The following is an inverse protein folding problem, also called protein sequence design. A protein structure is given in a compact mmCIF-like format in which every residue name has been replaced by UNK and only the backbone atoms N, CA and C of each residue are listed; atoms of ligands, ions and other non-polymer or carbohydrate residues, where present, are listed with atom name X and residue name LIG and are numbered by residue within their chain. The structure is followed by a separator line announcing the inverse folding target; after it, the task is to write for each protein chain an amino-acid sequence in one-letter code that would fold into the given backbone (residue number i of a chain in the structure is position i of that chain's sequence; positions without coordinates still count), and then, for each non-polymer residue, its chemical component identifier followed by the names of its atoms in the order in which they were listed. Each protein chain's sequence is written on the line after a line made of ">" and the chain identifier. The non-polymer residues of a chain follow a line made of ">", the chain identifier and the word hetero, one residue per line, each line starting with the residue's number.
data_IF_142637182342
#
_entry.id   IF_142637182342
#
_cell.length_a   1.000
_cell.length_b   1.000
_cell.length_c   1.000
_cell.angle_alpha   90.00
_cell.angle_beta   90.00
_cell.angle_gamma   90.00
#
_symmetry.space_group_name_H-M   'P 1'
#
loop_
_entity.id
_entity.type
_entity.pdbx_description
1 polymer ?
#
# COMPACT_ATOMS: atom_id res chain seq x y z
N UNK A 1 2.44 16.23 15.46
CA UNK A 1 3.59 15.51 15.13
C UNK A 1 3.85 14.52 14.04
N UNK A 2 4.79 14.45 13.28
CA UNK A 2 5.14 13.38 11.60
C UNK A 2 5.12 12.11 12.20
N UNK A 3 4.65 11.04 12.80
CA UNK A 3 5.10 10.15 12.76
C UNK A 3 5.27 8.91 11.68
N UNK A 4 4.18 9.34 10.99
CA UNK A 4 4.25 8.51 9.54
C UNK A 4 5.26 8.79 8.41
N UNK A 5 6.58 8.59 8.21
CA UNK A 5 6.92 8.59 6.71
C UNK A 5 6.62 7.61 5.25
N UNK A 6 6.55 9.26 4.45
CA UNK A 6 5.67 8.97 2.99
C UNK A 6 7.02 8.89 2.19
N UNK A 7 7.63 7.50 1.86
CA UNK A 7 8.36 7.47 0.95
C UNK A 7 7.73 7.91 -0.81
N UNK A 8 7.98 8.68 -1.52
CA UNK A 8 7.84 8.89 -2.79
C UNK A 8 8.87 8.81 -3.96
N UNK A 9 8.27 8.91 -5.31
CA UNK A 9 9.56 8.70 -6.14
C UNK A 9 9.26 9.82 -7.26
N UNK A 10 7.88 10.28 -7.67
CA UNK A 10 7.66 11.34 -7.97
C UNK A 10 7.09 12.85 -7.70
N UNK A 11 7.23 13.75 -8.50
CA UNK A 11 6.78 15.34 -7.81
C UNK A 11 5.47 14.95 -7.17
N UNK A 12 4.92 15.15 -5.68
CA UNK A 12 3.79 14.75 -4.98
C UNK A 12 2.91 15.38 -5.59
N UNK A 13 3.10 17.11 -5.92
CA UNK A 13 2.63 17.79 -6.42
C UNK A 13 1.35 16.74 -7.96
N UNK A 14 2.17 16.25 -8.30
CA UNK A 14 1.36 15.36 -9.70
C UNK A 14 0.33 14.26 -9.42
N UNK A 15 0.67 13.70 -7.90
CA UNK A 15 -0.17 13.40 -7.64
C UNK A 15 -1.50 13.40 -7.24
N UNK A 16 -1.70 14.67 -7.01
CA UNK A 16 -2.97 15.17 -5.96
C UNK A 16 -3.83 15.54 -7.25
N UNK A 17 -3.13 16.11 -8.74
CA UNK A 17 -3.81 16.08 -9.97
C UNK A 17 -4.79 15.22 -10.28
N UNK A 18 -4.75 13.63 -9.80
CA UNK A 18 -5.83 12.63 -10.38
C UNK A 18 -6.85 12.94 -9.39
N UNK A 19 -6.70 13.05 -8.21
CA UNK A 19 -7.88 12.99 -7.01
C UNK A 19 -8.64 14.33 -6.95
N UNK A 20 -7.74 15.58 -6.77
CA UNK A 20 -8.19 16.59 -6.34
C UNK A 20 -7.83 16.61 -4.56
N UNK A 21 -7.33 15.50 -4.45
CA UNK A 21 -6.83 15.66 -2.81
C UNK A 21 -5.62 16.40 -2.84
N UNK A 22 -5.04 17.20 -1.98
CA UNK A 22 -3.81 17.41 -1.26
C UNK A 22 -3.09 16.38 -0.53
N UNK A 23 -2.67 15.72 -0.84
CA UNK A 23 -1.86 14.50 0.17
C UNK A 23 -1.23 15.27 0.98
N UNK A 24 -0.10 16.73 1.05
CA UNK A 24 0.56 17.16 1.60
C UNK A 24 -0.16 17.95 2.72
N UNK A 25 -1.24 18.03 2.62
CA UNK A 25 -2.14 18.70 3.91
C UNK A 25 -2.26 17.47 4.79
N UNK A 26 -2.23 16.54 4.40
CA UNK A 26 -2.80 15.30 5.74
C UNK A 26 -1.59 15.47 7.43
N UNK A 27 -2.30 15.68 8.08
CA UNK A 27 -1.15 15.63 9.23
C UNK A 27 -0.80 14.44 9.66
N UNK A 28 0.34 14.79 9.86
CA UNK A 28 1.44 12.97 10.25
C UNK A 28 1.86 12.57 9.23
N UNK A 29 2.15 13.01 8.02
CA UNK A 29 3.05 12.39 7.25
C UNK A 29 4.38 13.51 7.11
N UNK A 30 5.45 12.85 7.21
CA UNK A 30 6.52 13.23 6.74
C UNK A 30 7.03 12.77 5.11
N UNK A 31 7.45 13.38 4.53
CA UNK A 31 7.71 13.38 3.05
C UNK A 31 9.06 12.94 2.78
N UNK A 32 9.33 11.98 2.17
CA UNK A 32 10.86 12.24 1.99
C UNK A 32 11.40 11.43 0.32
N UNK A 33 12.43 11.81 -0.27
CA UNK A 33 12.32 11.79 -1.43
C UNK A 33 13.51 10.06 -2.16
N UNK A 34 12.59 9.10 -2.29
CA UNK A 34 13.27 7.96 -2.19
C UNK A 34 14.92 7.53 -2.19
N UNK A 35 15.58 8.55 -2.60
CA UNK A 35 16.98 8.61 -2.42
C UNK A 35 17.62 9.34 -0.95
N UNK A 36 17.04 9.86 -0.77
CA UNK A 36 16.96 10.86 0.66
C UNK A 36 16.33 9.51 1.69
N UNK A 37 15.74 8.21 1.29
CA UNK A 37 15.59 7.43 2.85
C UNK A 37 16.80 6.72 3.73
N UNK A 38 17.50 6.32 3.10
CA UNK A 38 18.87 5.98 3.30
C UNK A 38 19.29 6.70 4.67
N UNK A 39 19.22 8.15 4.04
CA UNK A 39 19.64 9.18 5.87
C UNK A 39 18.99 9.26 7.07
N UNK A 40 17.17 8.50 6.75
CA UNK A 40 16.50 8.28 7.57
C UNK A 40 16.62 7.26 8.67
N UNK A 41 16.30 7.76 9.89
CA UNK A 41 15.96 7.04 11.39
C UNK A 41 14.56 6.60 11.44
N UNK A 42 14.22 5.23 11.39
CA UNK A 42 13.29 4.76 11.32
C UNK A 42 12.30 4.66 12.36
N UNK A 43 13.66 4.65 13.58
CA UNK A 43 12.75 4.91 14.58
C UNK A 43 11.83 5.93 15.31
N UNK A 44 12.36 6.77 14.89
CA UNK A 44 11.47 7.71 15.39
C UNK A 44 10.20 7.99 14.13
N UNK A 45 9.47 6.87 13.53
CA UNK A 45 8.44 6.68 12.97
C UNK A 45 7.69 5.51 13.76
N UNK A 46 6.08 5.80 13.47
CA UNK A 46 5.36 4.77 13.72
C UNK A 46 5.05 3.46 12.38
N UNK A 47 4.76 4.36 11.16
CA UNK A 47 4.85 4.05 10.21
C UNK A 47 5.60 4.43 8.84
N UNK A 48 5.62 3.43 7.95
CA UNK A 48 6.15 3.78 6.71
C UNK A 48 5.36 3.55 5.66
N UNK A 49 5.17 4.54 4.47
CA UNK A 49 4.28 3.90 3.35
C UNK A 49 5.71 4.02 2.06
N UNK A 50 5.24 3.57 1.65
CA UNK A 50 6.14 3.02 0.33
C UNK A 50 5.33 3.48 -1.03
N UNK A 51 5.56 4.22 -2.10
CA UNK A 51 4.82 4.84 -2.95
C UNK A 51 5.20 3.63 -3.99
N UNK A 52 4.01 3.35 -4.91
CA UNK A 52 4.38 1.96 -6.20
C UNK A 52 5.20 2.08 -6.93
N UNK A 53 6.20 3.39 -7.10
CA UNK A 53 6.82 3.27 -8.13
C UNK A 53 8.22 3.73 -7.36
N UNK A 54 8.43 3.76 -5.95
CA UNK A 54 10.13 3.50 -5.56
C UNK A 54 10.62 2.14 -6.05
N UNK A 55 11.94 2.67 -6.21
CA UNK A 55 13.17 2.36 -6.69
C UNK A 55 13.27 0.81 -5.42
N UNK A 56 12.92 -0.18 -5.93
CA UNK A 56 13.35 -1.75 -5.51
C UNK A 56 14.65 -2.21 -5.47
N UNK A 57 15.62 -1.24 -6.38
CA UNK A 57 16.87 -1.90 -6.42
C UNK A 57 17.43 -0.93 -4.80
N UNK A 58 17.42 0.12 -4.57
CA UNK A 58 17.15 0.98 -3.62
C UNK A 58 16.76 0.07 -2.39
N UNK A 59 15.12 0.12 -1.93
CA UNK A 59 14.69 -1.03 -1.39
C UNK A 59 15.37 -1.85 -0.93
N UNK A 60 15.76 -2.71 -1.39
CA UNK A 60 16.86 -4.09 -1.46
C UNK A 60 18.05 -3.98 -0.52
N UNK A 61 18.73 -2.41 -0.55
CA UNK A 61 20.04 -1.85 0.15
C UNK A 61 19.57 -1.89 1.73
N UNK A 62 18.21 -1.76 1.31
CA UNK A 62 17.66 -0.97 3.11
C UNK A 62 17.17 -2.38 3.79
N UNK A 63 16.80 -3.35 2.99
CA UNK A 63 16.05 -4.64 3.41
C UNK A 63 16.19 -5.34 4.57
N UNK A 64 17.16 -4.97 5.53
CA UNK A 64 17.36 -5.48 6.61
C UNK A 64 17.03 -4.42 7.88
N UNK A 65 17.34 -2.92 7.04
CA UNK A 65 16.81 -1.79 8.36
C UNK A 65 15.21 -2.33 8.67
N UNK A 66 14.89 -2.21 6.52
CA UNK A 66 12.84 -2.05 6.71
C UNK A 66 12.31 -3.30 7.54
N UNK A 67 13.19 -4.30 7.30
CA UNK A 67 12.65 -5.69 8.56
C UNK A 67 12.81 -5.64 10.10
N UNK A 68 13.87 -4.75 10.37
CA UNK A 68 14.45 -4.47 12.05
C UNK A 68 12.71 -3.95 12.03
N UNK A 69 12.83 -2.27 11.53
CA UNK A 69 11.74 -1.38 11.44
C UNK A 69 10.31 -2.59 12.23
N UNK A 70 10.13 -3.47 11.14
CA UNK A 70 8.83 -4.33 11.24
C UNK A 70 8.63 -4.68 12.24
N UNK A 71 9.91 -5.58 12.23
CA UNK A 71 9.98 -6.93 13.71
C UNK A 71 10.25 -6.28 14.78
N UNK A 72 10.25 -4.91 15.10
CA UNK A 72 10.42 -4.15 16.25
C UNK A 72 9.50 -3.45 16.75
N UNK A 73 8.19 -3.54 15.90
CA UNK A 73 7.01 -3.06 16.16
C UNK A 73 6.13 -1.78 15.18
N UNK A 74 7.10 -1.21 14.41
CA UNK A 74 6.66 -0.64 13.31
C UNK A 74 5.71 -1.28 12.01
N UNK A 75 5.01 -0.42 11.60
CA UNK A 75 3.92 -0.85 10.63
C UNK A 75 4.33 -0.20 8.76
N UNK A 76 4.35 -1.14 7.86
CA UNK A 76 4.81 -0.69 6.90
C UNK A 76 3.45 -0.80 5.49
N UNK A 77 3.57 0.29 5.16
CA UNK A 77 2.42 0.19 3.55
C UNK A 77 3.18 0.15 2.55
N UNK A 78 2.93 -1.05 2.10
CA UNK A 78 3.91 -1.00 0.02
C UNK A 78 2.78 -1.11 -0.57
N UNK A 79 2.51 -0.14 -1.66
CA UNK A 79 1.54 -0.21 -2.85
C UNK A 79 2.51 -0.93 -4.00
N UNK A 80 2.19 -1.06 -4.98
CA UNK A 80 2.82 -1.38 -6.27
C UNK A 80 2.51 -2.51 -6.42
N UNK A 81 3.46 -3.16 -7.57
CA UNK A 81 4.38 -4.74 -8.31
C UNK A 81 5.35 -4.90 -7.77
N UNK A 82 5.57 -5.94 -6.64
CA UNK A 82 7.46 -6.21 -5.96
C UNK A 82 7.87 -6.84 -8.01
N UNK A 83 8.93 -6.22 -8.24
CA UNK A 83 9.28 -6.19 -9.37
C UNK A 83 10.51 -7.03 -8.72
N UNK A 84 11.25 -6.36 -7.35
CA UNK A 84 12.28 -7.01 -6.82
C UNK A 84 12.17 -7.32 -5.35
N UNK A 85 12.34 -8.73 -5.35
CA UNK A 85 12.36 -8.64 -3.58
C UNK A 85 13.20 -7.60 -2.37
N UNK A 86 12.74 -7.01 -1.80
CA UNK A 86 13.61 -5.67 -0.87
C UNK A 86 13.34 -6.43 0.45
N UNK A 87 12.26 -7.27 0.71
CA UNK A 87 12.18 -7.92 1.98
C UNK A 87 11.71 -9.72 1.97
N UNK A 88 12.49 -10.23 2.55
CA UNK A 88 12.46 -11.87 2.06
C UNK A 88 11.44 -13.03 1.96
N UNK A 89 10.30 -12.25 2.87
CA UNK A 89 8.70 -13.01 2.55
C UNK A 89 8.35 -12.41 1.26
N UNK A 90 8.61 -11.30 0.42
CA UNK A 90 8.27 -10.92 -0.90
C UNK A 90 8.10 -12.22 -1.68
N UNK A 91 7.17 -11.64 -2.76
CA UNK A 91 7.02 -12.67 -4.15
C UNK A 91 6.94 -11.74 -4.97
N UNK A 92 7.63 -11.91 -6.13
CA UNK A 92 7.62 -11.14 -7.31
C UNK A 92 5.92 -11.42 -7.74
N UNK A 93 5.82 -9.87 -8.03
CA UNK A 93 4.60 -9.69 -8.86
C UNK A 93 4.09 -11.01 -9.72
N UNK A 94 3.00 -11.01 -10.11
CA UNK A 94 1.70 -11.92 -11.16
C UNK A 94 1.15 -11.27 -11.85
N UNK A 95 0.96 -10.97 -13.15
CA UNK A 95 -0.15 -10.37 -13.42
C UNK A 95 -1.20 -11.52 -13.78
N UNK A 96 -2.45 -10.63 -13.86
CA UNK A 96 -3.39 -12.03 -14.27
C UNK A 96 -3.26 -12.27 -15.78
N UNK A 97 -3.90 -12.90 -16.18
CA UNK A 97 -3.86 -13.51 -17.77
C UNK A 97 -5.19 -13.87 -18.55
N UNK A 98 -5.08 -13.65 -19.42
CA UNK A 98 -6.67 -14.09 -19.97
C UNK A 98 -7.87 -13.16 -19.37
N UNK A 99 -7.78 -11.90 -19.41
CA UNK A 99 -8.70 -11.36 -18.12
C UNK A 99 -9.40 -10.29 -19.20
N UNK A 100 -10.75 -11.01 -18.09
CA UNK A 100 -12.16 -10.43 -18.54
C UNK A 100 -12.79 -9.23 -18.04
N UNK A 101 -13.44 -7.69 -18.44
CA UNK A 101 -13.92 -7.13 -17.81
C UNK A 101 -14.29 -7.40 -16.15
N UNK A 102 -15.43 -8.82 -16.10
CA UNK A 102 -15.37 -9.03 -14.64
C UNK A 102 -14.74 -9.31 -13.81
N UNK A 103 -13.51 -10.10 -14.23
CA UNK A 103 -12.23 -9.72 -13.76
C UNK A 103 -11.80 -9.10 -12.50
N UNK A 104 -11.98 -8.16 -13.05
CA UNK A 104 -11.63 -6.79 -12.19
C UNK A 104 -11.98 -6.44 -10.57
N UNK A 105 -13.53 -6.98 -10.44
CA UNK A 105 -14.42 -6.50 -9.63
C UNK A 105 -13.68 -7.19 -8.48
N UNK A 106 -13.59 -6.27 -7.50
CA UNK A 106 -12.70 -6.44 -6.08
C UNK A 106 -13.77 -6.92 -5.44
N UNK A 107 -13.18 -7.92 -4.39
CA UNK A 107 -13.96 -8.55 -3.29
C UNK A 107 -13.51 -7.84 -2.13
N UNK A 108 -13.84 -7.94 -1.21
CA UNK A 108 -13.66 -7.69 -0.05
C UNK A 108 -13.50 -9.03 1.35
N UNK A 109 -12.59 -9.54 1.62
CA UNK A 109 -12.62 -11.40 1.92
C UNK A 109 -12.43 -10.71 3.16
N UNK A 110 -11.76 -10.71 3.59
CA UNK A 110 -11.66 -9.50 5.64
C UNK A 110 -11.68 -8.13 5.58
N UNK A 111 -12.35 -7.95 6.70
CA UNK A 111 -12.78 -6.53 7.29
C UNK A 111 -11.51 -6.00 7.86
N UNK A 112 -11.13 -5.19 7.45
CA UNK A 112 -9.62 -4.41 7.60
C UNK A 112 -9.55 -3.20 7.80
N UNK A 113 -9.15 -2.31 8.81
CA UNK A 113 -9.25 -0.48 9.01
C UNK A 113 -8.86 0.23 7.85
N UNK A 114 -8.09 -0.32 6.68
CA UNK A 114 -7.85 0.21 6.00
C UNK A 114 -8.80 0.76 4.99
N UNK A 115 -10.49 -0.05 5.16
CA UNK A 115 -11.29 0.22 4.17
C UNK A 115 -12.45 0.15 5.02
N UNK A 116 -12.34 0.77 6.05
CA UNK A 116 -13.38 1.47 7.59
C UNK A 116 -13.73 2.48 6.84
N UNK A 117 -15.33 1.98 6.65
CA UNK A 117 -16.18 3.29 6.26
C UNK A 117 -16.24 3.41 4.81
N UNK A 118 -15.65 2.48 4.16
CA UNK A 118 -15.44 2.99 2.78
C UNK A 118 -16.59 1.77 1.75
N UNK A 119 -16.84 1.94 0.90
CA UNK A 119 -17.35 1.16 0.01
C UNK A 119 -16.44 0.63 -0.95
N UNK A 120 -16.03 -0.55 -1.22
CA UNK A 120 -14.92 -1.46 -2.00
C UNK A 120 -15.96 -1.22 -3.41
N UNK A 121 -16.95 -1.08 -3.71
CA UNK A 121 -17.00 -1.01 -4.95
C UNK A 121 -17.07 0.20 -5.82
N UNK A 122 -16.83 1.69 -4.77
CA UNK A 122 -15.86 2.42 -5.70
C UNK A 122 -14.64 2.68 -5.99
N UNK A 123 -14.31 1.31 -5.37
CA UNK A 123 -12.41 1.41 -6.44
C UNK A 123 -12.23 0.39 -7.38
N UNK A 124 -13.37 -0.23 -7.68
CA UNK A 124 -13.54 -1.11 -9.17
C UNK A 124 -13.27 -0.48 -10.56
N UNK A 125 -13.39 0.76 -10.47
CA UNK A 125 -13.84 2.03 -11.50
C UNK A 125 -13.28 2.90 -11.34
N UNK A 126 -12.23 3.99 -11.83
CA UNK A 126 -11.72 4.66 -11.57
C UNK A 126 -11.70 5.62 -12.85
N UNK A 127 -13.03 6.86 -13.10
CA UNK A 127 -12.55 7.48 -14.43
C UNK A 127 -12.85 6.76 -15.51
N UNK A 128 -13.53 5.90 -15.78
CA UNK A 128 -13.96 4.89 -17.05
C UNK A 128 -12.63 4.09 -17.06
N UNK A 129 -11.75 3.34 -16.03
CA UNK A 129 -11.01 2.59 -15.89
C UNK A 129 -10.84 1.21 -15.51
N UNK A 130 -11.21 0.11 -16.06
CA UNK A 130 -11.68 -1.27 -15.14
C UNK A 130 -9.58 -1.35 -15.27
N UNK A 131 -9.76 -2.35 -14.12
CA UNK A 131 -8.61 -3.06 -13.01
C UNK A 131 -7.70 -1.27 -12.95
N UNK A 132 -8.03 -0.46 -12.67
CA UNK A 132 -7.12 0.53 -11.82
C UNK A 132 -6.70 0.01 -10.64
N UNK A 133 -7.86 -0.68 -9.70
CA UNK A 133 -7.02 -1.15 -8.41
C UNK A 133 -6.05 -1.94 -8.62
N UNK A 134 -6.13 -2.57 -9.20
CA UNK A 134 -5.02 -4.18 -9.71
C UNK A 134 -5.32 -4.70 -11.25
N UNK A 135 -4.36 -5.48 -11.21
CA UNK A 135 -4.73 -6.04 -12.23
C UNK A 135 -3.61 -7.71 -12.04
N UNK A 136 -3.25 -7.97 -10.68
CA UNK A 136 -2.64 -9.08 -10.81
C UNK A 136 -2.09 -9.04 -8.88
N UNK A 137 -1.25 -9.69 -8.43
CA UNK A 137 -0.78 -10.45 -6.97
C UNK A 137 0.64 -10.02 -6.71
N UNK A 138 0.92 -9.36 -5.71
CA UNK A 138 1.97 -9.99 -4.65
C UNK A 138 1.50 -11.12 -4.11
N UNK A 139 2.28 -12.13 -4.54
CA UNK A 139 1.76 -13.28 -4.33
C UNK A 139 2.23 -13.76 -2.19
N UNK A 140 0.84 -13.46 -1.90
CA UNK A 140 0.57 -13.76 -0.25
C UNK A 140 2.01 -14.96 0.39
N UNK A 141 2.61 -14.37 1.06
CA UNK A 141 3.80 -15.96 2.06
C UNK A 141 2.97 -16.41 3.05
N UNK A 142 3.12 -18.07 3.25
CA UNK A 142 2.84 -18.21 4.66
C UNK A 142 2.24 -17.68 6.07
N UNK A 143 0.89 -17.71 6.05
CA UNK A 143 0.60 -16.49 7.46
C UNK A 143 -0.05 -15.29 6.82
N UNK A 144 0.15 -15.06 6.13
CA UNK A 144 -0.95 -13.68 5.23
C UNK A 144 -1.73 -13.83 5.73
N UNK A 145 -2.19 -12.79 5.80
CA UNK A 145 -4.07 -12.48 5.98
C UNK A 145 -4.35 -11.84 4.69
N UNK A 146 -5.42 -12.25 3.59
CA UNK A 146 -5.54 -11.82 2.29
C UNK A 146 -6.73 -11.49 2.79
N UNK A 147 -6.89 -9.54 2.69
CA UNK A 147 -7.89 -8.19 2.65
C UNK A 147 -8.93 -8.63 1.74
N UNK A 148 -7.95 -7.78 0.51
CA UNK A 148 -8.47 -7.93 -0.83
C UNK A 148 -8.27 -9.20 -1.63
N UNK A 149 -9.04 -8.98 -2.72
CA UNK A 149 -8.47 -9.99 -4.01
C UNK A 149 -10.16 -9.56 -5.58
N UNK A 150 -9.53 -10.22 -6.33
CA UNK A 150 -9.62 -9.83 -7.55
C UNK A 150 -10.21 -11.47 -8.16
N UNK A 151 -10.68 -11.36 -9.58
CA UNK A 151 -10.85 -12.63 -10.41
C UNK A 151 -11.81 -13.38 -9.55
N UNK A 152 -12.70 -12.63 -9.52
CA UNK A 152 -14.10 -13.93 -8.19
C UNK A 152 -13.38 -14.18 -7.12
N UNK A 153 -12.75 -13.35 -6.70
CA UNK A 153 -11.97 -13.49 -5.02
C UNK A 153 -10.88 -14.91 -5.12
N UNK A 154 -10.30 -15.44 -6.69
CA UNK A 154 -9.00 -16.04 -6.72
C UNK A 154 -7.45 -15.79 -6.42
N UNK A 155 -7.22 -14.06 -7.05
CA UNK A 155 -6.32 -13.51 -6.82
C UNK A 155 -6.27 -12.92 -5.80
N UNK A 156 -5.38 -12.07 -4.87
CA UNK A 156 -5.34 -11.50 -3.81
C UNK A 156 -4.37 -10.09 -4.25
N UNK A 157 -5.42 -9.02 -3.80
CA UNK A 157 -4.58 -8.00 -4.44
C UNK A 157 -3.80 -7.39 -2.86
N UNK A 158 -4.44 -7.67 -2.06
CA UNK A 158 -3.81 -6.54 -0.63
C UNK A 158 -3.74 -8.30 0.41
N UNK A 159 -2.95 -7.60 1.16
CA UNK A 159 -2.67 -8.61 2.61
C UNK A 159 -1.89 -8.30 3.58
N UNK A 160 -1.91 -8.94 4.60
CA UNK A 160 -1.17 -8.37 5.45
C UNK A 160 -0.82 -9.67 6.13
N UNK A 161 0.98 -9.12 7.16
CA UNK A 161 1.82 -10.08 7.58
C UNK A 161 2.10 -9.74 8.68
N UNK A 162 2.23 -9.89 9.71
CA UNK A 162 2.39 -10.00 11.20
C UNK A 162 4.08 -10.26 11.04
N UNK A 163 4.92 -9.81 11.20
CA UNK A 163 6.34 -9.73 11.40
C UNK A 163 6.86 -9.14 13.01
N UNK A 164 7.19 -10.24 13.96
CA UNK A 164 7.42 -9.54 15.02
C UNK A 164 6.55 -9.22 15.97
N UNK A 165 6.69 -7.83 15.98
CA UNK A 165 5.82 -7.07 17.11
C UNK A 165 4.78 -6.01 16.11
N UNK A 166 5.43 -6.04 14.78
CA UNK A 166 4.97 -5.75 13.75
C UNK A 166 4.32 -5.55 12.44
N UNK A 167 3.49 -5.10 11.57
CA UNK A 167 3.22 -5.42 10.35
C UNK A 167 3.39 -4.43 9.15
N UNK A 168 3.66 -5.85 7.91
CA UNK A 168 3.40 -5.66 6.67
C UNK A 168 2.31 -5.50 5.86
N UNK A 169 2.01 -4.68 5.64
CA UNK A 169 0.85 -4.34 4.64
C UNK A 169 0.77 -4.26 2.95
N UNK A 170 0.63 -4.78 1.84
CA UNK A 170 0.92 -4.94 0.55
C UNK A 170 -0.58 -4.85 -0.02
N UNK A 171 -0.18 -3.80 -1.08
CA UNK A 171 -1.49 -3.46 -2.15
C UNK A 171 -0.84 -3.75 -3.61
N UNK A 172 -1.11 -4.66 -4.77
CA UNK A 172 -0.76 -5.07 -5.38
C UNK A 172 -1.32 -4.16 -6.90
N UNK A 173 -1.06 -2.77 -6.70
CA UNK A 173 -1.95 -1.95 -7.43
C UNK A 173 -0.93 -0.76 -7.24
N UNK A 174 -1.58 0.81 -8.03
CA UNK A 174 -1.24 1.74 -7.92
C UNK A 174 -1.38 2.54 -6.56
N UNK A 175 -0.86 3.14 -6.52
CA UNK A 175 -0.74 3.76 -4.22
C UNK A 175 -2.63 3.64 -4.30
N UNK A 176 -3.17 3.04 -2.95
CA UNK A 176 -4.31 2.50 -2.51
C UNK A 176 -5.45 3.58 -2.66
N UNK A 177 -4.99 4.82 -2.27
CA UNK A 177 -5.36 6.51 -1.80
C UNK A 177 -5.84 6.66 -3.39
N UNK A 178 -4.96 6.52 -4.68
CA UNK A 178 -4.90 7.01 -5.59
C UNK A 178 -6.29 6.38 -6.18
N UNK A 179 -6.69 4.46 -5.91
CA UNK A 179 -7.53 4.07 -6.65
C UNK A 179 -8.92 3.87 -5.99
N UNK A 180 -8.93 4.97 -4.82
CA UNK A 180 -10.23 5.30 -4.10
C UNK A 180 -11.64 5.79 -5.09
N UNK A 181 -12.34 6.58 -5.03
CA UNK A 181 -13.05 7.14 -5.86
C UNK A 181 -12.51 8.81 -4.93
N UNK A 182 -12.94 10.11 -5.86
CA UNK A 182 -12.42 11.33 -5.78
C UNK A 182 -12.84 11.77 -4.06
N UNK A 183 -14.11 11.05 -3.39
CA UNK A 183 -14.80 11.58 -2.83
C UNK A 183 -14.14 10.49 -1.21
N UNK A 184 -13.90 9.14 -1.70
CA UNK A 184 -13.80 8.00 -0.51
C UNK A 184 -11.61 8.68 -0.17
N UNK A 185 -11.32 9.20 -1.36
CA UNK A 185 -9.36 9.41 -1.25
C UNK A 185 -8.96 9.84 -0.28
N UNK A 186 -9.62 10.83 0.72
CA UNK A 186 -9.00 11.29 1.95
C UNK A 186 -9.47 10.23 3.10
N UNK A 187 -10.56 10.04 2.99
CA UNK A 187 -10.64 9.09 3.65
C UNK A 187 -9.78 7.56 4.02
N UNK A 188 -9.81 7.22 2.88
CA UNK A 188 -8.63 6.06 2.55
C UNK A 188 -7.40 6.52 3.41
N UNK A 189 -6.68 7.31 2.86
CA UNK A 189 -5.49 7.73 3.37
C UNK A 189 -5.60 8.30 4.73
N UNK A 190 -6.79 8.19 5.53
CA UNK A 190 -6.82 8.81 7.07
C UNK A 190 -6.90 6.82 7.47
N UNK A 191 -7.62 6.30 6.66
CA UNK A 191 -7.62 4.95 7.53
C UNK A 191 -6.15 4.11 7.29
N UNK A 192 -5.44 4.35 6.27
CA UNK A 192 -3.88 3.85 6.05
C UNK A 192 -2.89 4.70 7.28
N UNK A 193 -3.15 6.03 7.87
CA UNK A 193 -2.52 6.32 8.90
C UNK A 193 -3.04 6.02 9.88
N UNK A 194 -4.22 6.19 10.29
CA UNK A 194 -4.60 5.11 11.25
C UNK A 194 -4.11 3.68 11.31
N UNK A 195 -4.34 2.94 10.84
CA UNK A 195 -3.75 1.52 10.39
C UNK A 195 -2.05 1.68 11.24
N UNK A 196 -1.63 2.47 10.13
CA UNK A 196 -0.01 2.48 10.83
C UNK A 196 0.35 2.85 11.99
N UNK A 197 -1.06 3.84 12.78
CA UNK A 197 -0.50 4.39 14.28
C UNK A 197 -0.86 3.17 15.17
N UNK A 198 -1.59 1.70 14.24
CA UNK A 198 -1.27 0.94 15.61
C UNK A 198 -3.25 0.68 15.60
N UNK A 199 -4.06 1.45 14.62
CA UNK A 199 -5.08 1.10 15.04
C UNK A 199 -5.95 0.15 13.97
N UNK A 200 -6.67 -1.18 15.22
CA UNK A 200 -6.36 -2.00 13.73
C UNK A 200 -7.99 -2.21 13.25
N UNK A 201 -9.07 -1.28 13.93
CA UNK A 201 -10.35 -1.45 13.74
C UNK A 201 -11.19 -0.08 13.38
#
# INVERSE_FOLDING_TARGET
>A
MKDILFVYFNDIDSSGGMSGFELTSQEGLDFVWQYELESKDFSAYKGIILSGGVDQILLSKLGERLFSFINEGGRMFFNGHVEKKFLPMLNIYEPITNIKYPDFAIALLNKHRVYKGLDIANFNEKKGVAGFYSRGQNPPPNGARIITAIKQASVPSDWELTLGKGKLYTHAGVDLHIAASADDTKACMENIIAYLRGEDE
#
